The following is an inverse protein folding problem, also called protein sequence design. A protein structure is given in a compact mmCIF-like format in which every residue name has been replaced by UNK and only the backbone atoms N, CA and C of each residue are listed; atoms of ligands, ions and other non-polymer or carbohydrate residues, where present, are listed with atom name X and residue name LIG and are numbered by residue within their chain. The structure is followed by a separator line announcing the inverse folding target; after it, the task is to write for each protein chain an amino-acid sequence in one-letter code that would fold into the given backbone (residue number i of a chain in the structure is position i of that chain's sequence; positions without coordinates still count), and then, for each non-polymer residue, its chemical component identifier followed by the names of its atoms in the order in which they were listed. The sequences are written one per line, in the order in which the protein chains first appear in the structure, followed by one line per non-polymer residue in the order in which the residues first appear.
data_IF_090724985670
#
_entry.id   IF_090724985670
#
_cell.length_a   1.000
_cell.length_b   1.000
_cell.length_c   1.000
_cell.angle_alpha   90.00
_cell.angle_beta   90.00
_cell.angle_gamma   90.00
#
_symmetry.space_group_name_H-M   'P 1'
#
loop_
_entity.id
_entity.type
_entity.pdbx_description
1 polymer ?
#
# COMPACT_ATOMS: atom_id res chain seq x y z
N UNK A 1 19.15 7.39 -16.16
CA UNK A 1 17.67 6.65 -16.59
C UNK A 1 18.09 5.50 -15.95
N UNK A 2 18.37 4.66 -16.37
CA UNK A 2 17.84 3.21 -16.45
C UNK A 2 18.74 2.80 -15.49
N UNK A 3 19.77 3.21 -14.91
CA UNK A 3 19.82 2.58 -13.29
C UNK A 3 19.06 2.72 -12.30
N UNK A 4 18.42 4.44 -12.18
CA UNK A 4 17.31 4.34 -11.50
C UNK A 4 15.85 3.61 -11.77
N UNK A 5 15.75 3.07 -12.88
CA UNK A 5 14.32 2.10 -13.11
C UNK A 5 14.97 0.74 -12.93
N UNK A 6 16.13 0.24 -12.75
CA UNK A 6 16.55 -0.88 -12.30
C UNK A 6 16.25 -0.98 -10.63
N UNK A 7 17.10 0.16 -10.19
CA UNK A 7 16.91 0.17 -8.73
C UNK A 7 15.46 0.20 -8.22
N UNK A 8 14.65 0.89 -8.96
CA UNK A 8 13.44 1.16 -8.25
C UNK A 8 12.48 0.15 -8.68
N UNK A 9 12.51 -0.58 -9.93
CA UNK A 9 11.90 -1.69 -10.44
C UNK A 9 12.36 -3.24 -10.01
N UNK A 10 13.62 -3.24 -9.26
CA UNK A 10 14.02 -3.95 -9.29
C UNK A 10 13.88 -4.76 -7.24
N UNK A 11 14.45 -3.84 -6.88
CA UNK A 11 14.59 -3.51 -5.98
C UNK A 11 15.92 -3.96 -5.30
N UNK A 12 17.51 -3.98 -5.99
CA UNK A 12 18.46 -4.15 -6.34
C UNK A 12 19.21 -3.38 -5.19
N UNK A 13 20.65 -3.43 -5.16
CA UNK A 13 21.19 -2.63 -4.23
C UNK A 13 21.82 -2.06 -4.89
N UNK A 14 22.37 -0.94 -5.17
CA UNK A 14 22.99 0.22 -5.91
C UNK A 14 24.38 -0.61 -6.02
N UNK A 15 25.34 -1.43 -5.17
CA UNK A 15 26.12 -2.11 -5.20
C UNK A 15 26.05 -2.79 -6.54
N UNK A 16 25.22 -3.82 -6.57
CA UNK A 16 24.87 -4.59 -7.23
C UNK A 16 24.47 -4.04 -8.76
N UNK A 17 23.95 -2.87 -8.95
CA UNK A 17 23.94 -2.11 -9.97
C UNK A 17 25.57 -1.30 -10.85
N UNK A 18 26.00 -1.02 -9.54
CA UNK A 18 27.23 -0.42 -9.66
C UNK A 18 28.24 -1.90 -10.58
N UNK A 19 28.22 -2.71 -10.11
CA UNK A 19 29.18 -4.15 -10.55
C UNK A 19 28.59 -4.39 -12.01
N UNK A 20 27.10 -4.34 -12.30
CA UNK A 20 26.59 -4.71 -13.34
C UNK A 20 26.93 -3.69 -14.79
N UNK A 21 26.88 -2.25 -14.16
CA UNK A 21 26.97 -1.15 -15.32
C UNK A 21 28.66 -0.60 -15.77
N UNK A 22 29.51 -1.47 -14.42
CA UNK A 22 30.48 -1.22 -14.22
C UNK A 22 31.40 0.44 -14.14
N UNK A 23 30.69 0.68 -12.73
CA UNK A 23 30.81 1.82 -12.74
C UNK A 23 30.90 1.82 -10.81
N UNK A 24 31.23 2.98 -10.28
CA UNK A 24 31.04 2.78 -9.03
C UNK A 24 29.85 2.85 -8.35
N UNK A 25 29.74 2.50 -6.82
CA UNK A 25 28.51 2.76 -6.16
C UNK A 25 27.83 3.54 -5.47
N UNK A 26 28.93 5.00 -5.73
CA UNK A 26 28.81 6.43 -5.31
C UNK A 26 28.21 7.26 -7.01
N UNK A 27 28.81 6.80 -7.63
CA UNK A 27 28.25 6.87 -9.35
C UNK A 27 27.00 6.82 -9.21
N UNK A 28 26.44 5.24 -8.64
CA UNK A 28 24.72 5.08 -8.97
C UNK A 28 23.79 5.82 -8.02
N UNK A 29 24.54 6.22 -6.52
CA UNK A 29 23.86 7.04 -5.37
C UNK A 29 23.00 8.22 -5.89
N UNK A 30 24.70 8.76 -6.71
CA UNK A 30 24.08 10.47 -7.01
C UNK A 30 23.60 10.47 -8.31
N UNK A 31 23.74 9.08 -9.20
CA UNK A 31 22.42 9.00 -10.29
C UNK A 31 21.09 9.29 -10.06
N UNK A 32 20.83 8.03 -9.35
CA UNK A 32 19.51 8.02 -8.26
C UNK A 32 19.13 9.36 -7.90
N UNK A 33 19.88 9.56 -7.07
CA UNK A 33 19.40 11.03 -6.59
C UNK A 33 18.98 12.17 -7.47
N UNK A 34 19.54 12.24 -8.42
CA UNK A 34 19.75 13.34 -9.33
C UNK A 34 18.52 13.15 -10.25
N UNK A 35 18.09 11.73 -10.55
CA UNK A 35 16.73 11.51 -11.21
C UNK A 35 15.66 11.99 -10.16
N UNK A 36 16.09 11.39 -9.45
CA UNK A 36 14.62 11.27 -8.03
C UNK A 36 14.24 12.85 -8.26
N UNK A 37 15.05 13.87 -7.72
CA UNK A 37 15.01 15.24 -7.27
C UNK A 37 13.85 15.62 -9.26
N UNK A 38 14.29 15.23 -10.26
CA UNK A 38 13.73 15.47 -11.17
C UNK A 38 12.29 15.00 -11.50
N UNK A 39 11.86 13.81 -10.72
CA UNK A 39 10.85 12.87 -10.92
C UNK A 39 9.85 13.45 -9.65
N UNK A 40 10.38 14.13 -8.28
CA UNK A 40 9.69 14.73 -7.58
C UNK A 40 8.77 15.91 -7.94
N UNK A 41 9.55 16.73 -8.57
CA UNK A 41 9.03 18.13 -9.38
C UNK A 41 7.98 17.59 -10.42
N UNK A 42 8.16 16.70 -11.60
CA UNK A 42 7.08 16.28 -12.41
C UNK A 42 5.52 15.30 -11.26
N UNK A 43 5.89 14.42 -10.58
CA UNK A 43 5.30 14.13 -9.98
C UNK A 43 4.12 14.48 -8.66
N UNK A 44 4.78 15.85 -7.99
CA UNK A 44 4.24 16.82 -7.23
C UNK A 44 3.27 17.43 -7.92
N UNK A 45 3.41 17.89 -8.98
CA UNK A 45 2.36 18.50 -10.14
C UNK A 45 0.92 17.62 -10.38
N UNK A 46 1.43 16.38 -10.49
CA UNK A 46 -0.03 15.51 -11.22
C UNK A 46 -0.33 15.11 -10.09
N UNK A 47 0.13 14.77 -8.99
CA UNK A 47 -0.69 14.76 -7.30
C UNK A 47 -2.33 14.93 -7.21
N UNK A 48 -3.25 14.16 -7.65
CA UNK A 48 -4.37 14.45 -7.07
C UNK A 48 -4.64 15.19 -6.00
N UNK A 49 -5.92 16.28 -5.54
CA UNK A 49 -6.03 15.66 -4.54
C UNK A 49 -6.91 15.10 -3.97
N UNK A 50 -6.50 14.49 -2.95
CA UNK A 50 -7.10 13.00 -2.33
C UNK A 50 -8.56 13.44 -2.11
N UNK A 51 -9.18 14.65 -1.51
CA UNK A 51 -10.21 14.92 -1.60
C UNK A 51 -11.16 14.69 -2.79
N UNK A 52 -10.79 15.53 -3.38
CA UNK A 52 -11.66 16.07 -5.15
C UNK A 52 -11.82 14.25 -5.32
N UNK A 53 -10.48 13.59 -5.65
CA UNK A 53 -10.90 12.16 -6.16
C UNK A 53 -11.61 11.52 -5.60
N UNK A 54 -11.89 11.67 -4.50
CA UNK A 54 -12.68 10.87 -3.85
C UNK A 54 -14.37 11.10 -3.84
N UNK A 55 -14.40 12.03 -3.97
CA UNK A 55 -15.80 13.17 -4.40
C UNK A 55 -16.33 12.23 -5.04
N UNK A 56 -18.12 11.50 -4.23
CA UNK A 56 -18.82 10.96 -4.83
C UNK A 56 -18.49 9.80 -5.72
N UNK A 57 -16.67 9.18 -5.47
CA UNK A 57 -16.29 7.56 -5.93
C UNK A 57 -16.07 6.92 -4.85
N UNK A 58 -16.55 5.39 -5.17
CA UNK A 58 -16.09 4.47 -4.36
C UNK A 58 -15.03 4.02 -4.41
N UNK A 59 -14.24 4.24 -3.43
CA UNK A 59 -13.02 3.86 -3.18
C UNK A 59 -12.43 2.02 -2.69
N UNK A 60 -11.24 1.68 -3.48
CA UNK A 60 -11.07 0.54 -2.79
C UNK A 60 -9.36 0.77 -1.84
N UNK A 61 -9.43 0.51 -0.66
CA UNK A 61 -8.23 0.32 0.33
C UNK A 61 -7.87 -1.07 0.16
N UNK A 62 -6.80 -1.21 0.26
CA UNK A 62 -5.20 -2.45 0.66
C UNK A 62 -4.51 -2.11 1.19
N UNK A 63 -3.79 -2.96 1.95
CA UNK A 63 -2.67 -2.95 2.65
C UNK A 63 -1.57 -3.41 1.78
N UNK A 64 -0.57 -2.97 1.83
CA UNK A 64 0.61 -3.41 0.89
C UNK A 64 2.42 -3.64 1.91
N UNK A 65 2.51 -4.95 1.86
CA UNK A 65 3.98 -4.56 2.27
C UNK A 65 5.35 -3.99 1.52
N UNK A 66 5.95 -3.19 1.80
CA UNK A 66 7.12 -2.68 0.89
C UNK A 66 8.23 -3.47 1.97
N UNK A 67 8.78 -5.05 0.86
CA UNK A 67 9.68 -5.40 1.75
C UNK A 67 11.61 -4.62 1.71
N UNK A 68 11.79 -4.68 2.69
CA UNK A 68 12.44 -4.44 3.33
C UNK A 68 14.24 -5.25 3.35
N UNK A 69 15.46 -4.97 3.05
CA UNK A 69 16.72 -5.75 3.23
C UNK A 69 16.75 -6.12 4.92
N UNK A 70 17.05 -7.45 5.29
CA UNK A 70 17.10 -7.81 6.76
C UNK A 70 17.45 -6.92 7.61
N UNK A 71 16.85 -6.58 8.56
CA UNK A 71 17.25 -5.86 9.83
C UNK A 71 16.56 -6.46 10.98
N UNK A 72 17.99 -7.00 11.74
CA UNK A 72 18.09 -8.01 12.85
C UNK A 72 17.73 -6.96 13.95
N UNK A 73 18.56 -5.63 13.48
CA UNK A 73 18.21 -4.48 14.86
C UNK A 73 16.61 -3.81 15.18
N UNK A 74 15.32 -4.02 14.00
CA UNK A 74 14.03 -3.42 13.98
C UNK A 74 13.60 -4.66 13.86
N UNK A 75 13.04 -5.01 15.00
CA UNK A 75 11.94 -6.40 14.92
C UNK A 75 10.24 -5.64 14.68
N UNK A 76 9.89 -4.59 14.89
CA UNK A 76 9.40 -4.10 14.89
C UNK A 76 8.84 -4.21 12.52
N UNK A 77 9.75 -4.26 11.96
CA UNK A 77 9.55 -3.97 10.72
C UNK A 77 9.28 -5.60 10.06
N UNK A 78 9.27 -6.40 11.11
CA UNK A 78 8.77 -7.87 10.71
C UNK A 78 7.56 -7.92 10.81
N UNK A 79 6.71 -8.39 9.01
CA UNK A 79 5.43 -8.59 9.18
C UNK A 79 5.34 -10.12 9.34
N UNK A 80 4.36 -10.61 10.06
CA UNK A 80 4.22 -11.99 10.80
C UNK A 80 2.79 -12.25 9.56
N UNK A 81 2.00 -11.57 9.18
CA UNK A 81 1.71 -11.97 7.87
C UNK A 81 2.17 -12.32 6.43
N UNK A 82 3.41 -11.52 6.01
CA UNK A 82 3.79 -12.09 4.95
C UNK A 82 4.64 -12.45 5.33
N UNK A 83 5.94 -12.63 6.69
CA UNK A 83 6.96 -13.72 6.87
C UNK A 83 8.19 -13.13 6.28
N UNK A 84 8.02 -11.35 6.08
CA UNK A 84 9.35 -10.87 6.03
C UNK A 84 9.39 -9.05 6.74
N UNK A 85 10.21 -8.79 6.38
CA UNK A 85 10.92 -7.36 6.81
C UNK A 85 10.04 -6.55 6.11
N UNK A 86 9.68 -5.58 6.47
CA UNK A 86 9.01 -4.36 5.27
C UNK A 86 8.46 -3.54 6.24
N UNK A 87 7.39 -2.20 5.36
CA UNK A 87 7.12 -1.21 5.81
C UNK A 87 5.60 -2.00 5.02
N UNK A 88 4.49 -1.32 5.89
CA UNK A 88 3.28 -1.32 5.38
C UNK A 88 2.91 0.27 4.90
N UNK A 89 2.25 0.43 3.69
CA UNK A 89 1.65 0.98 3.16
C UNK A 89 0.23 0.85 3.28
N UNK A 90 -1.08 2.00 2.85
CA UNK A 90 -1.89 1.67 2.90
C UNK A 90 -2.49 2.45 1.21
N UNK A 91 -3.12 1.42 0.45
CA UNK A 91 -3.09 1.89 -0.94
C UNK A 91 -4.27 2.33 -1.44
N UNK A 92 -4.41 3.26 -1.88
CA UNK A 92 -5.95 3.52 -2.09
C UNK A 92 -6.23 4.12 -3.84
N UNK A 93 -7.24 2.90 -4.42
CA UNK A 93 -7.68 3.22 -5.50
C UNK A 93 -9.28 2.95 -6.12
N UNK A 94 -9.65 4.03 -7.24
CA UNK A 94 -10.85 3.58 -7.62
C UNK A 94 -11.47 2.51 -8.39
N UNK A 95 -12.43 1.79 -8.82
CA UNK A 95 -13.44 1.19 -9.22
C UNK A 95 -12.43 0.65 -9.92
N UNK A 96 -12.28 1.41 -11.41
CA UNK A 96 -11.21 1.23 -12.11
C UNK A 96 -9.64 0.80 -11.97
N UNK A 97 -9.01 0.64 -10.69
CA UNK A 97 -7.80 0.66 -10.80
C UNK A 97 -6.80 1.78 -10.77
N UNK A 98 -7.02 3.07 -10.77
CA UNK A 98 -6.40 4.20 -10.45
C UNK A 98 -6.16 4.58 -9.67
N UNK A 99 -4.83 4.65 -9.49
CA UNK A 99 -4.16 4.78 -7.80
C UNK A 99 -4.38 6.16 -7.55
N UNK A 100 -4.72 6.43 -6.12
CA UNK A 100 -5.48 7.68 -5.48
C UNK A 100 -4.78 8.00 -4.57
N UNK A 101 -4.44 7.27 -3.96
CA UNK A 101 -3.14 7.78 -2.64
C UNK A 101 -2.23 6.56 -2.26
N UNK A 102 -1.20 6.30 -1.90
CA UNK A 102 -0.36 6.11 -1.64
C UNK A 102 0.23 6.68 0.41
N UNK A 103 -0.26 6.12 1.42
CA UNK A 103 -0.05 6.20 2.60
C UNK A 103 1.30 6.33 2.91
N UNK A 104 2.29 7.08 3.90
CA UNK A 104 3.50 7.09 4.12
C UNK A 104 3.90 5.80 4.87
N UNK A 105 4.68 4.80 4.93
CA UNK A 105 5.24 3.93 5.58
C UNK A 105 5.30 3.96 6.78
N UNK A 106 4.72 2.54 7.48
CA UNK A 106 4.53 2.62 8.77
C UNK A 106 5.21 1.34 9.14
N UNK A 107 5.40 0.80 10.58
CA UNK A 107 6.15 -0.24 10.83
C UNK A 107 5.12 -1.60 10.21
N UNK A 108 6.21 -2.52 9.85
CA UNK A 108 5.67 -3.96 9.15
C UNK A 108 4.60 -5.07 10.04
N UNK A 109 5.04 -4.71 11.27
CA UNK A 109 4.28 -5.59 12.33
C UNK A 109 2.95 -5.46 12.19
N UNK A 110 2.73 -4.01 11.89
CA UNK A 110 1.29 -3.49 12.36
C UNK A 110 0.15 -4.07 11.39
N UNK A 111 -1.21 -4.65 11.48
CA UNK A 111 -2.30 -5.14 11.10
C UNK A 111 -2.62 -4.22 10.31
N UNK A 112 -3.57 -3.68 8.87
CA UNK A 112 -3.93 -3.01 8.02
C UNK A 112 -5.09 -2.25 8.79
N UNK A 113 -5.82 -2.70 9.43
CA UNK A 113 -6.62 -1.55 10.60
C UNK A 113 -6.33 -0.94 11.41
N UNK A 114 -4.86 -0.81 11.49
CA UNK A 114 -3.95 -0.56 12.74
C UNK A 114 -3.17 0.81 11.82
N UNK A 115 -2.85 0.02 10.42
CA UNK A 115 -2.12 0.97 9.38
C UNK A 115 -2.95 1.99 8.85
N UNK A 116 -4.02 1.70 8.81
CA UNK A 116 -5.20 3.27 8.56
C UNK A 116 -5.66 4.10 9.11
N UNK A 117 -5.19 3.53 10.72
CA UNK A 117 -5.88 5.07 11.85
C UNK A 117 -4.42 5.93 11.63
N UNK A 118 -3.09 5.01 11.85
CA UNK A 118 -1.94 5.82 12.13
C UNK A 118 -1.71 6.48 10.77
N UNK A 119 -1.98 6.42 9.88
CA UNK A 119 -1.72 7.17 8.79
C UNK A 119 -2.61 8.20 8.03
N UNK A 120 -3.69 8.51 9.35
CA UNK A 120 -4.58 9.71 9.15
C UNK A 120 -5.59 9.64 7.71
N UNK A 121 -5.69 8.05 7.23
CA UNK A 121 -6.84 8.46 6.54
C UNK A 121 -8.02 7.81 6.38
N UNK A 122 -8.11 7.93 7.93
CA UNK A 122 -9.78 7.48 8.39
C UNK A 122 -10.24 8.88 8.44
N UNK A 123 -9.89 10.30 8.53
CA UNK A 123 -10.02 11.89 8.43
C UNK A 123 -10.45 11.87 6.90
N UNK A 124 -10.17 11.78 6.11
CA UNK A 124 -10.31 11.93 4.43
C UNK A 124 -10.80 10.50 3.74
N UNK A 125 -11.51 9.59 4.48
CA UNK A 125 -11.90 8.50 3.24
C UNK A 125 -13.64 8.97 3.97
N UNK A 126 -14.18 8.52 2.56
CA UNK A 126 -15.57 8.00 3.61
C UNK A 126 -15.63 6.34 3.79
N UNK A 127 -15.94 6.14 4.95
CA UNK A 127 -15.57 4.86 4.91
C UNK A 127 -16.94 4.25 4.79
N UNK A 128 -18.02 4.95 4.79
CA UNK A 128 -19.30 4.36 3.92
C UNK A 128 -19.23 3.64 2.23
N UNK A 129 -18.54 4.51 1.83
CA UNK A 129 -18.18 4.27 0.56
C UNK A 129 -17.09 3.68 0.04
N UNK A 130 -16.36 2.97 0.95
CA UNK A 130 -14.40 2.42 0.23
C UNK A 130 -14.56 0.63 0.96
N UNK A 131 -14.11 0.11 -0.14
CA UNK A 131 -14.31 -1.18 0.12
C UNK A 131 -13.34 -1.66 0.36
N UNK A 132 -13.22 -2.69 1.40
CA UNK A 132 -11.71 -3.10 2.06
C UNK A 132 -11.73 -4.48 2.17
N UNK A 133 -11.19 -5.04 2.93
CA UNK A 133 -10.64 -6.68 3.16
C UNK A 133 -11.20 -6.61 4.43
N UNK A 134 -11.37 -7.99 4.47
CA UNK A 134 -11.75 -8.31 6.48
C UNK A 134 -10.33 -7.90 7.28
N UNK A 135 -9.43 -7.43 7.14
CA UNK A 135 -8.16 -7.04 7.47
C UNK A 135 -8.41 -5.98 8.37
N UNK A 136 -9.25 -5.22 7.91
CA UNK A 136 -9.84 -3.93 8.38
C UNK A 136 -11.34 -3.53 9.07
N UNK A 137 -11.10 -4.75 9.67
CA UNK A 137 -12.52 -4.78 10.75
C UNK A 137 -12.50 -4.04 11.83
N UNK A 138 -13.93 -2.91 12.29
CA UNK A 138 -14.33 -2.04 12.96
C UNK A 138 -13.39 -0.74 12.74
N UNK A 139 -13.28 -0.62 11.12
CA UNK A 139 -13.03 0.60 10.79
C UNK A 139 -14.12 1.42 10.55
N UNK A 140 -15.43 1.02 9.69
CA UNK A 140 -16.52 1.58 9.41
C UNK A 140 -16.69 1.17 8.02
N UNK A 141 -15.82 0.64 7.36
CA UNK A 141 -15.54 0.52 5.86
C UNK A 141 -16.58 -0.68 5.31
N UNK A 142 -16.52 -0.49 4.12
CA UNK A 142 -17.83 -1.88 3.77
C UNK A 142 -17.10 -2.63 3.42
N UNK A 143 -16.87 -3.96 4.08
CA UNK A 143 -16.26 -5.25 4.13
C UNK A 143 -16.86 -6.30 4.49
N UNK A 144 -16.34 -7.53 3.79
CA UNK A 144 -17.02 -9.25 3.79
C UNK A 144 -17.32 -9.18 5.43
N UNK A 145 -18.78 -9.38 5.40
CA UNK A 145 -19.20 -10.10 6.41
C UNK A 145 -18.25 -11.53 6.53
N UNK A 146 -18.25 -11.88 8.15
CA UNK A 146 -17.50 -13.17 8.86
C UNK A 146 -18.85 -14.01 9.37
N UNK A 147 -18.75 -15.13 9.01
CA UNK A 147 -19.45 -16.46 9.49
C UNK A 147 -19.39 -15.90 10.80
N UNK A 148 -20.30 -16.25 12.18
CA UNK A 148 -20.42 -15.67 13.31
C UNK A 148 -20.11 -17.86 14.03
N UNK A 149 -19.06 -17.95 14.79
CA UNK A 149 -19.16 -19.00 15.04
C UNK A 149 -20.35 -20.16 15.52
N UNK A 150 -21.31 -19.49 15.44
CA UNK A 150 -22.67 -20.11 15.82
C UNK A 150 -23.55 -20.57 14.55
N UNK A 151 -23.13 -20.18 13.63
CA UNK A 151 -23.67 -20.36 12.23
C UNK A 151 -22.95 -21.62 12.06
N UNK A 152 -23.85 -22.48 10.93
CA UNK A 152 -23.46 -23.30 10.06
C UNK A 152 -22.41 -22.97 9.29
N UNK A 153 -24.06 -21.87 8.16
CA UNK A 153 -23.54 -21.56 6.87
C UNK A 153 -23.86 -19.42 6.71
N UNK A 154 -23.33 -18.91 5.98
CA UNK A 154 -23.46 -17.57 5.93
C UNK A 154 -24.87 -17.35 5.27
N UNK A 155 -25.78 -16.77 5.94
CA UNK A 155 -26.63 -16.13 5.44
C UNK A 155 -26.56 -15.74 3.99
N UNK A 156 -27.68 -16.15 2.89
CA UNK A 156 -27.62 -15.58 1.60
C UNK A 156 -27.73 -14.01 1.66
N UNK A 157 -27.84 -12.81 2.42
CA UNK A 157 -27.55 -11.62 2.08
C UNK A 157 -25.95 -11.42 2.23
N UNK A 158 -25.28 -12.35 3.33
CA UNK A 158 -24.07 -11.81 3.41
C UNK A 158 -23.03 -12.78 2.40
N UNK A 159 -23.54 -13.58 1.65
CA UNK A 159 -22.95 -14.25 0.66
C UNK A 159 -23.10 -13.14 -0.68
N UNK A 160 -24.23 -12.66 -0.79
CA UNK A 160 -24.66 -11.60 -2.06
C UNK A 160 -23.44 -10.59 -1.58
N UNK A 161 -23.36 -10.05 -0.42
CA UNK A 161 -22.66 -8.87 -0.17
C UNK A 161 -21.05 -9.13 -0.47
N UNK A 162 -20.96 -10.14 0.48
CA UNK A 162 -19.12 -10.69 -0.13
C UNK A 162 -19.14 -10.98 -1.21
N UNK A 163 -19.72 -10.99 -2.32
CA UNK A 163 -19.65 -11.55 -3.66
C UNK A 163 -19.22 -10.09 -4.26
N UNK A 164 -20.03 -9.10 -4.20
CA UNK A 164 -20.00 -7.44 -4.53
C UNK A 164 -18.58 -6.85 -4.09
N UNK A 165 -18.50 -7.30 -2.48
CA UNK A 165 -17.39 -6.40 -2.22
C UNK A 165 -16.22 -7.37 -2.89
N UNK A 166 -15.98 -8.77 -3.15
CA UNK A 166 -14.87 -9.45 -3.59
C UNK A 166 -14.36 -9.08 -5.00
N UNK A 167 -15.77 -8.56 -5.82
CA UNK A 167 -15.84 -8.64 -7.26
C UNK A 167 -15.02 -7.01 -7.64
N UNK A 168 -15.22 -6.34 -6.59
CA UNK A 168 -15.24 -4.74 -6.91
C UNK A 168 -13.92 -4.12 -5.84
N UNK A 169 -13.54 -5.17 -5.15
CA UNK A 169 -12.12 -4.83 -4.62
C UNK A 169 -10.70 -5.37 -5.28
#
# INVERSE_FOLDING_TARGET
MRVTLLYYRQNVTEQLIADVVGVSQSTVSRTIASVEAMLNVVIDDEQPDVEAALRGTTAVIDGTLLPCWSWSDAPELYSGKHMTTGHNCQVLADLSGRLIHISDPIAGKHHDAHAFRETGLADTVNLSNTLADKGYQGTGMVIPIKKRPSEEHLPNYAKHHNRFVNTHR
#
